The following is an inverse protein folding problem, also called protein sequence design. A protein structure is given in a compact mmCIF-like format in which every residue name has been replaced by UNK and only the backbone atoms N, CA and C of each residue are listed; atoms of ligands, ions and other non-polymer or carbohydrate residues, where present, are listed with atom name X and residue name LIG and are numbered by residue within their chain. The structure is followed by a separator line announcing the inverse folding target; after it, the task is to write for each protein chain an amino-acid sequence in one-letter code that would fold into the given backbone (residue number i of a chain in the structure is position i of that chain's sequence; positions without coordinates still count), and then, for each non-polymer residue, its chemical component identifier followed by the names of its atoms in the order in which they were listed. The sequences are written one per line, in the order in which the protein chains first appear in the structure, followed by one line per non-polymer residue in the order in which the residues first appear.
data_IF_030738273062
#
_entry.id   IF_030738273062
#
_cell.length_a   1.000
_cell.length_b   1.000
_cell.length_c   1.000
_cell.angle_alpha   90.00
_cell.angle_beta   90.00
_cell.angle_gamma   90.00
#
_symmetry.space_group_name_H-M   'P 1'
#
loop_
_entity.id
_entity.type
_entity.pdbx_description
1 polymer ?
#
# COMPACT_ATOMS: atom_id res chain seq x y z
N UNK A 1 -12.85 -13.98 13.99
CA UNK A 1 -13.48 -12.90 13.36
C UNK A 1 -13.74 -12.48 12.18
N UNK A 2 -14.90 -12.86 11.47
CA UNK A 2 -15.80 -11.83 10.57
C UNK A 2 -14.63 -10.39 9.92
N UNK A 3 -14.39 -10.64 9.10
CA UNK A 3 -14.12 -9.26 8.18
C UNK A 3 -15.17 -8.17 8.34
N UNK A 4 -14.77 -7.35 8.94
CA UNK A 4 -15.68 -5.89 8.28
C UNK A 4 -16.42 -5.41 7.08
N UNK A 5 -17.04 -4.60 6.28
CA UNK A 5 -17.43 -5.02 5.27
C UNK A 5 -16.78 -4.06 4.19
N UNK A 6 -15.92 -3.24 4.77
CA UNK A 6 -14.77 -2.26 4.05
C UNK A 6 -13.76 -3.28 3.91
N UNK A 7 -13.14 -3.91 4.82
CA UNK A 7 -11.99 -5.18 4.58
C UNK A 7 -12.48 -6.11 3.43
N UNK A 8 -13.35 -6.63 3.32
CA UNK A 8 -14.46 -7.20 2.49
C UNK A 8 -13.84 -6.78 1.04
N UNK A 9 -14.95 -5.52 0.85
CA UNK A 9 -14.47 -4.84 -0.55
C UNK A 9 -13.04 -4.98 -0.53
N UNK A 10 -12.19 -4.02 -0.04
CA UNK A 10 -10.83 -4.14 -0.06
C UNK A 10 -10.15 -5.45 -0.51
N UNK A 11 -10.62 -6.08 0.12
CA UNK A 11 -9.62 -7.70 -0.30
C UNK A 11 -10.16 -8.01 -1.64
N UNK A 12 -11.71 -7.47 -2.49
CA UNK A 12 -12.19 -7.43 -3.41
C UNK A 12 -11.09 -6.93 -4.66
N UNK A 13 -10.84 -5.61 -4.31
CA UNK A 13 -9.90 -4.97 -5.20
C UNK A 13 -8.62 -5.47 -5.21
N UNK A 14 -8.18 -5.76 -4.22
CA UNK A 14 -6.55 -6.18 -4.51
C UNK A 14 -6.81 -7.59 -5.28
N UNK A 15 -8.00 -8.39 -5.42
CA UNK A 15 -8.18 -9.43 -6.33
C UNK A 15 -8.55 -8.89 -8.12
N UNK A 16 -9.11 -8.12 -7.97
CA UNK A 16 -9.67 -7.52 -9.37
C UNK A 16 -8.46 -6.67 -9.93
N UNK A 17 -7.68 -6.04 -9.60
CA UNK A 17 -6.11 -5.12 -9.97
C UNK A 17 -5.92 -5.88 -10.55
N UNK A 18 -5.56 -7.43 -11.29
CA UNK A 18 -4.91 -8.06 -11.37
C UNK A 18 -5.89 -8.47 -12.85
N UNK A 19 -6.93 -7.90 -13.35
CA UNK A 19 -7.69 -8.11 -14.20
C UNK A 19 -7.36 -7.29 -15.36
N UNK A 20 -7.56 -6.85 -16.68
CA UNK A 20 -7.59 -6.11 -17.22
C UNK A 20 -8.67 -5.48 -17.54
N UNK A 21 -10.37 -5.93 -17.41
CA UNK A 21 -11.17 -5.18 -17.50
C UNK A 21 -11.40 -4.24 -15.90
N UNK A 22 -10.86 -4.70 -14.80
CA UNK A 22 -10.59 -3.63 -13.87
C UNK A 22 -9.83 -2.25 -14.02
N UNK A 23 -8.75 -3.08 -14.73
CA UNK A 23 -7.93 -1.55 -14.79
C UNK A 23 -8.52 -0.42 -15.85
N UNK A 24 -9.00 -1.21 -17.19
CA UNK A 24 -9.57 -0.46 -18.13
C UNK A 24 -10.86 0.03 -17.56
N UNK A 25 -11.71 -0.01 -16.36
CA UNK A 25 -12.52 0.64 -15.82
C UNK A 25 -12.40 1.57 -15.18
N UNK A 26 -10.85 1.71 -14.57
CA UNK A 26 -10.24 2.91 -13.75
C UNK A 26 -8.94 3.84 -14.58
N UNK A 27 -8.87 5.01 -13.56
CA UNK A 27 -8.10 5.55 -14.01
C UNK A 27 -6.57 4.54 -13.03
N UNK A 28 -5.57 4.38 -13.69
CA UNK A 28 -4.28 3.64 -12.93
C UNK A 28 -2.60 4.41 -13.60
N UNK A 29 -2.31 3.75 -12.84
CA UNK A 29 -0.49 3.98 -13.19
C UNK A 29 0.12 2.54 -13.58
N UNK A 30 1.10 2.11 -14.41
CA UNK A 30 1.69 1.13 -14.59
C UNK A 30 3.14 1.33 -14.72
N UNK A 31 4.01 0.80 -14.38
CA UNK A 31 5.48 1.01 -15.22
C UNK A 31 5.77 -0.49 -14.85
N UNK A 32 6.57 -1.10 -16.28
CA UNK A 32 5.81 -2.55 -16.81
C UNK A 32 7.71 -2.58 -16.46
N UNK A 33 8.58 -1.62 -16.11
CA UNK A 33 9.87 -1.89 -16.10
C UNK A 33 10.18 -2.38 -14.55
N UNK A 34 9.75 -1.68 -13.88
CA UNK A 34 9.37 -2.06 -12.29
C UNK A 34 8.43 -2.86 -11.69
N UNK A 35 7.03 -2.90 -12.75
CA UNK A 35 6.17 -3.81 -12.25
C UNK A 35 5.33 -3.56 -11.16
N UNK A 36 5.75 -2.10 -10.67
CA UNK A 36 4.37 -1.56 -10.14
C UNK A 36 3.54 -1.44 -10.52
N UNK A 37 2.17 -1.21 -10.02
CA UNK A 37 0.69 -1.15 -10.67
C UNK A 37 -0.44 -0.52 -9.77
N UNK A 38 -0.72 0.75 -9.84
CA UNK A 38 -2.00 0.90 -8.52
C UNK A 38 -3.17 1.57 -9.56
N UNK A 39 -4.27 1.47 -8.97
CA UNK A 39 -5.58 1.95 -9.28
C UNK A 39 -6.01 3.12 -8.34
N UNK A 40 -7.17 4.04 -8.95
CA UNK A 40 -7.04 4.71 -7.92
C UNK A 40 -8.75 5.06 -8.32
N UNK A 41 -9.64 4.99 -7.21
CA UNK A 41 -11.45 4.68 -7.88
C UNK A 41 -11.86 5.64 -6.38
N UNK A 42 -12.80 5.88 -6.69
CA UNK A 42 -14.02 6.84 -5.88
C UNK A 42 -15.01 5.99 -5.42
N UNK A 43 -15.36 5.62 -4.70
CA UNK A 43 -16.50 4.92 -4.38
C UNK A 43 -16.82 4.72 -2.40
N UNK A 44 -18.64 5.05 -2.49
CA UNK A 44 -18.97 5.15 -1.05
C UNK A 44 -18.32 6.78 -0.59
N UNK A 45 -18.31 7.58 -0.58
CA UNK A 45 -17.18 9.18 -0.61
C UNK A 45 -15.95 8.98 0.18
N UNK A 46 -15.24 7.57 -0.55
CA UNK A 46 -13.78 7.65 0.04
C UNK A 46 -12.97 7.44 -1.72
N UNK A 47 -11.80 8.11 -1.66
CA UNK A 47 -10.77 7.69 -2.44
C UNK A 47 -10.01 6.41 -2.00
N UNK A 48 -10.26 5.53 -2.90
CA UNK A 48 -9.69 4.31 -3.15
C UNK A 48 -8.51 4.27 -3.59
N UNK A 49 -7.29 3.54 -3.43
CA UNK A 49 -5.62 3.18 -3.78
C UNK A 49 -5.38 2.42 -4.07
N UNK A 50 -5.58 1.45 -4.68
CA UNK A 50 -5.27 0.21 -4.34
C UNK A 50 -4.34 -0.60 -5.28
N UNK A 51 -3.07 -0.57 -4.90
CA UNK A 51 -1.74 -1.01 -5.68
C UNK A 51 -1.59 -2.62 -5.32
N UNK A 52 -1.15 -2.75 -6.61
CA UNK A 52 -1.23 -4.54 -6.85
C UNK A 52 -0.06 -5.31 -6.57
N UNK A 53 -0.03 -6.09 -6.03
CA UNK A 53 1.10 -7.31 -5.27
C UNK A 53 1.78 -8.04 -7.14
N UNK A 54 3.01 -8.56 -6.18
CA UNK A 54 3.94 -9.78 -7.68
C UNK A 54 2.60 -10.31 -8.04
N UNK A 55 2.86 -11.10 -9.80
CA UNK A 55 2.16 -11.67 -10.57
C UNK A 55 2.79 -13.04 -10.20
N UNK A 56 3.90 -12.99 -9.55
CA UNK A 56 4.46 -14.52 -9.46
C UNK A 56 5.27 -14.61 -7.63
N UNK A 57 4.68 -14.92 -6.64
CA UNK A 57 4.96 -14.95 -5.26
C UNK A 57 6.02 -16.06 -4.83
N UNK A 58 6.69 -16.93 -6.09
CA UNK A 58 7.85 -17.80 -6.32
C UNK A 58 8.94 -16.86 -6.87
N UNK A 59 9.28 -16.14 -7.58
CA UNK A 59 10.04 -15.26 -8.22
C UNK A 59 9.92 -13.97 -7.56
N UNK A 60 9.00 -13.48 -6.29
CA UNK A 60 9.47 -12.89 -5.43
C UNK A 60 9.91 -13.11 -4.46
N UNK A 61 9.67 -14.13 -3.57
CA UNK A 61 10.34 -15.03 -2.75
C UNK A 61 11.98 -14.92 -2.72
N UNK A 62 12.13 -15.61 -4.00
CA UNK A 62 13.38 -15.87 -4.23
C UNK A 62 14.51 -14.81 -4.94
N UNK A 63 14.15 -13.44 -5.45
CA UNK A 63 14.60 -12.36 -5.72
C UNK A 63 14.64 -11.70 -4.33
N UNK A 64 14.09 -11.63 -2.95
CA UNK A 64 13.99 -10.81 -1.95
C UNK A 64 14.97 -10.10 -1.95
N UNK A 65 16.10 -9.40 -2.36
CA UNK A 65 16.64 -8.77 -1.90
C UNK A 65 16.67 -7.78 -0.15
N UNK A 66 17.26 -8.35 1.00
CA UNK A 66 16.90 -7.74 2.09
C UNK A 66 17.12 -6.41 2.33
N UNK A 67 18.10 -5.72 1.17
CA UNK A 67 18.24 -4.76 1.41
C UNK A 67 17.70 -3.57 1.65
N UNK A 68 18.17 -2.39 2.54
CA UNK A 68 17.31 -1.10 2.60
C UNK A 68 17.64 0.16 2.04
N UNK A 69 16.93 1.04 1.98
CA UNK A 69 17.21 2.23 0.96
C UNK A 69 16.44 3.44 2.32
N UNK A 70 17.02 4.17 2.54
CA UNK A 70 16.41 5.54 3.66
C UNK A 70 15.49 6.38 2.62
N UNK A 71 14.47 6.70 3.22
CA UNK A 71 13.10 7.17 2.56
C UNK A 71 12.18 8.18 3.67
N UNK A 72 12.34 9.29 3.39
CA UNK A 72 12.79 10.32 2.79
C UNK A 72 14.49 10.41 3.22
N UNK A 73 14.92 10.40 2.11
CA UNK A 73 16.54 10.88 2.44
C UNK A 73 17.00 11.89 4.07
N UNK A 74 17.52 11.94 4.98
CA UNK A 74 17.64 11.90 6.21
C UNK A 74 17.12 12.29 6.94
N UNK A 75 16.25 11.50 6.53
CA UNK A 75 15.00 10.78 7.73
C UNK A 75 15.30 9.79 8.59
N UNK A 76 16.18 9.12 8.32
CA UNK A 76 16.35 8.27 9.54
C UNK A 76 15.59 7.05 9.61
N UNK A 77 14.45 7.03 8.38
CA UNK A 77 13.89 5.85 8.40
C UNK A 77 14.51 4.91 7.06
N UNK A 78 14.06 3.88 7.11
CA UNK A 78 15.08 2.19 5.98
C UNK A 78 13.40 2.03 5.35
N UNK A 79 13.27 1.91 4.33
CA UNK A 79 12.52 0.85 3.70
C UNK A 79 13.23 -0.07 2.85
N UNK A 80 12.37 -1.23 2.57
CA UNK A 80 12.85 -2.43 1.55
C UNK A 80 12.90 -1.56 0.14
N UNK A 81 14.58 -1.29 -0.09
CA UNK A 81 15.21 -0.83 -2.03
C UNK A 81 14.20 -1.68 -2.46
N UNK A 82 13.32 -2.88 -2.66
CA UNK A 82 12.76 -2.77 -4.28
C UNK A 82 11.39 -2.31 -3.95
N UNK A 83 11.00 -1.70 -3.19
CA UNK A 83 9.58 -1.55 -2.94
C UNK A 83 9.86 0.24 -3.19
N UNK A 84 11.28 0.86 -3.04
CA UNK A 84 11.83 2.28 -2.57
C UNK A 84 11.74 2.30 -4.49
N UNK A 85 12.29 1.31 -5.16
CA UNK A 85 12.82 1.16 -6.62
C UNK A 85 11.49 1.68 -7.52
N UNK A 86 10.42 0.76 -7.00
CA UNK A 86 8.70 0.91 -7.63
C UNK A 86 8.41 1.79 -7.25
N UNK A 87 8.16 2.03 -5.89
CA UNK A 87 7.29 3.77 -5.77
C UNK A 87 8.23 5.44 -6.41
N UNK A 88 9.66 5.18 -6.19
CA UNK A 88 9.99 6.20 -6.97
C UNK A 88 10.40 5.92 -8.89
N UNK A 89 9.99 5.04 -9.11
CA UNK A 89 9.61 4.90 -10.42
C UNK A 89 8.47 5.42 -11.01
N UNK A 90 7.39 5.76 -10.25
CA UNK A 90 6.24 6.01 -10.64
C UNK A 90 5.36 7.20 -9.42
N UNK A 91 6.45 8.03 -8.43
CA UNK A 91 5.93 9.08 -7.72
C UNK A 91 5.71 10.27 -7.70
N UNK A 92 6.55 10.93 -9.25
CA UNK A 92 6.00 12.14 -9.68
C UNK A 92 4.07 11.35 -10.46
N UNK A 93 4.00 10.91 -10.90
CA UNK A 93 3.10 10.80 -11.63
C UNK A 93 1.73 10.68 -10.58
N UNK A 94 2.14 9.73 -9.89
CA UNK A 94 1.22 9.38 -8.42
C UNK A 94 0.72 10.32 -7.70
N UNK A 95 1.65 11.01 -7.45
CA UNK A 95 1.73 12.67 -6.84
C UNK A 95 0.74 14.03 -7.64
N UNK A 96 1.00 13.70 -8.79
CA UNK A 96 -0.01 14.29 -9.72
C UNK A 96 -1.37 13.85 -10.32
N UNK A 97 -1.41 12.78 -10.33
CA UNK A 97 -3.05 12.39 -10.71
C UNK A 97 -3.47 12.04 -8.78
N UNK A 98 -3.29 11.86 -7.78
CA UNK A 98 -3.67 11.90 -6.72
C UNK A 98 -3.99 13.39 -6.23
N UNK A 99 -3.60 14.54 -6.58
CA UNK A 99 -3.88 15.71 -6.57
C UNK A 99 -5.23 16.31 -7.35
N UNK A 100 -5.22 15.39 -8.65
CA UNK A 100 -5.92 15.80 -9.23
C UNK A 100 -7.03 15.07 -9.06
N UNK A 101 -7.50 13.83 -8.83
CA UNK A 101 -8.24 13.52 -7.85
C UNK A 101 -8.75 14.58 -6.80
N UNK A 102 -7.74 15.12 -6.08
CA UNK A 102 -8.59 15.29 -4.53
C UNK A 102 -8.88 16.85 -5.27
N UNK A 103 -8.38 17.30 -6.13
CA UNK A 103 -8.88 18.61 -6.73
C UNK A 103 -10.64 18.62 -7.18
N UNK A 104 -10.70 17.22 -7.50
CA UNK A 104 -12.10 16.92 -8.16
C UNK A 104 -12.87 16.45 -7.91
N UNK A 105 -12.61 15.85 -6.59
CA UNK A 105 -13.16 15.12 -5.66
C UNK A 105 -13.38 15.46 -4.08
N UNK A 106 -12.27 15.94 -4.07
CA UNK A 106 -11.68 16.02 -2.15
C UNK A 106 -12.89 16.83 -1.57
N UNK A 107 -14.04 17.52 -2.07
CA UNK A 107 -15.17 18.01 -1.33
C UNK A 107 -15.84 17.00 -0.59
N UNK A 108 -16.14 15.78 -1.66
CA UNK A 108 -17.19 14.87 -1.29
C UNK A 108 -16.74 13.81 -0.87
N UNK A 109 -15.81 13.95 -0.32
CA UNK A 109 -14.64 12.50 0.14
C UNK A 109 -14.61 12.73 1.71
N UNK A 110 -14.87 11.36 1.91
CA UNK A 110 -15.26 11.52 3.79
C UNK A 110 -13.51 11.08 3.98
N UNK A 111 -12.47 10.01 3.67
CA UNK A 111 -11.75 10.01 3.77
C UNK A 111 -10.22 9.01 2.64
N UNK A 112 -9.03 9.00 3.03
CA UNK A 112 -8.27 8.24 1.26
C UNK A 112 -8.03 7.12 2.04
N UNK A 113 -8.60 5.98 1.49
CA UNK A 113 -8.23 4.41 2.07
C UNK A 113 -7.02 3.66 1.00
N UNK A 114 -5.62 3.51 1.22
CA UNK A 114 -4.55 3.10 0.45
C UNK A 114 -5.08 1.24 0.61
N UNK A 115 -4.79 0.66 -0.25
CA UNK A 115 -5.10 -0.59 0.54
C UNK A 115 -3.90 -1.74 -1.06
N UNK A 116 -3.61 -3.17 -1.01
CA UNK A 116 -2.68 -3.33 -1.51
C UNK A 116 -2.81 -4.78 -0.97
N UNK A 117 -2.67 -6.53 -1.88
CA UNK A 117 -2.13 -7.47 -1.42
C UNK A 117 -0.60 -7.72 -1.62
N UNK A 118 -0.51 -8.36 -0.37
CA UNK A 118 1.13 -8.96 -0.59
C UNK A 118 2.08 -8.20 -0.91
N UNK A 119 3.47 -7.75 -2.31
CA UNK A 119 3.57 -6.66 -2.41
C UNK A 119 3.34 -5.68 -2.51
N UNK A 120 1.65 -5.51 -2.84
CA UNK A 120 1.12 -4.20 -2.94
C UNK A 120 0.74 -3.69 -1.52
N UNK A 121 1.45 -3.62 -0.39
CA UNK A 121 1.60 -3.59 1.04
C UNK A 121 2.26 -2.67 1.04
N UNK A 122 3.76 -2.11 -0.50
CA UNK A 122 3.75 -0.70 -0.66
C UNK A 122 2.88 0.18 -0.70
N UNK A 123 1.66 0.57 -1.14
CA UNK A 123 1.02 1.28 -0.40
C UNK A 123 1.24 2.48 0.71
N UNK A 124 1.61 1.68 1.58
CA UNK A 124 1.87 2.56 2.93
C UNK A 124 3.11 3.48 2.46
N UNK A 125 3.71 3.22 1.81
CA UNK A 125 5.12 3.70 1.24
C UNK A 125 4.78 5.36 0.51
N UNK A 126 3.81 4.86 -0.55
CA UNK A 126 2.70 5.78 -0.64
C UNK A 126 2.02 6.65 -0.07
N UNK A 127 0.92 5.98 0.19
CA UNK A 127 0.39 7.17 1.18
C UNK A 127 1.27 8.59 2.37
N UNK A 128 2.29 7.65 2.82
CA UNK A 128 3.55 8.77 3.67
C UNK A 128 4.12 9.55 2.42
N UNK A 129 4.55 8.94 1.71
CA UNK A 129 5.15 9.95 0.72
C UNK A 129 4.25 11.08 0.13
N UNK A 130 2.70 10.72 0.06
CA UNK A 130 1.64 12.08 -0.42
C UNK A 130 1.15 12.75 0.76
N UNK A 131 1.96 12.37 2.34
CA UNK A 131 1.01 12.81 3.59
C UNK A 131 0.78 14.49 3.55
N UNK A 132 1.92 15.32 2.70
CA UNK A 132 2.02 16.63 2.31
C UNK A 132 0.76 17.01 1.50
N UNK A 133 0.26 16.22 0.59
CA UNK A 133 -0.56 16.72 -0.33
C UNK A 133 -2.14 16.28 0.30
N UNK A 134 -2.18 15.18 0.98
CA UNK A 134 -3.44 14.37 1.85
C UNK A 134 -3.71 15.11 3.13
N UNK A 135 -2.88 16.19 3.70
CA UNK A 135 -3.11 16.72 4.97
C UNK A 135 -3.62 18.34 4.33
N UNK A 136 -3.58 18.49 3.78
CA UNK A 136 -4.04 19.79 2.72
C UNK A 136 -6.11 19.78 2.82
N UNK A 137 -6.20 18.94 2.74
CA UNK A 137 -7.74 18.40 2.78
C UNK A 137 -8.02 18.33 4.16
N UNK A 138 -7.55 18.08 5.08
CA UNK A 138 -7.72 17.28 6.38
C UNK A 138 -8.81 16.10 6.53
N UNK A 139 -8.49 14.81 5.53
CA UNK A 139 -9.23 13.94 5.93
C UNK A 139 -8.52 12.75 6.11
N UNK A 140 -9.32 11.72 7.24
CA UNK A 140 -8.46 11.09 7.45
C UNK A 140 -7.89 9.82 6.49
N UNK A 141 -6.89 9.42 6.73
CA UNK A 141 -5.68 8.42 5.84
C UNK A 141 -5.67 7.36 6.65
N UNK A 142 -6.51 6.03 5.86
CA UNK A 142 -6.37 4.44 6.26
C UNK A 142 -5.35 3.99 5.37
N UNK A 143 -4.42 2.91 6.24
CA UNK A 143 -4.23 1.65 4.71
C UNK A 143 -4.58 0.68 5.49
N UNK A 144 -4.81 -0.05 4.46
CA UNK A 144 -5.50 -1.85 4.66
C UNK A 144 -4.65 -2.79 4.28
N UNK A 145 -3.75 -3.37 4.64
CA UNK A 145 -3.44 -4.43 3.86
C UNK A 145 -3.19 -5.94 4.07
N UNK A 146 -3.27 -6.87 2.67
CA UNK A 146 -3.83 -8.20 2.89
C UNK A 146 -2.10 -9.33 2.69
N UNK A 147 -1.72 -9.59 3.55
CA UNK A 147 -0.42 -10.53 3.41
C UNK A 147 0.52 -10.00 3.23
N UNK A 148 0.92 -8.48 3.78
CA UNK A 148 1.84 -7.89 3.55
C UNK A 148 3.30 -8.36 3.81
N UNK A 149 4.44 -8.12 3.63
CA UNK A 149 5.90 -8.37 3.84
C UNK A 149 5.99 -7.05 4.68
N UNK A 150 7.17 -7.24 5.37
CA UNK A 150 7.73 -6.06 6.51
C UNK A 150 8.59 -5.14 5.28
N UNK A 151 8.11 -4.46 5.66
CA UNK A 151 8.45 -2.81 4.54
C UNK A 151 9.60 -2.01 4.74
N UNK A 152 9.53 -1.88 6.68
CA UNK A 152 10.33 -0.98 7.05
C UNK A 152 11.18 -1.43 8.39
N UNK A 153 12.27 -0.27 8.79
CA UNK A 153 12.91 -0.84 9.86
C UNK A 153 11.99 0.08 11.27
N UNK A 154 12.42 -0.11 12.10
CA UNK A 154 11.71 0.32 13.32
C UNK A 154 10.99 1.73 13.50
N UNK A 155 11.98 2.83 12.97
CA UNK A 155 12.41 4.10 12.53
C UNK A 155 10.80 4.46 11.29
N UNK A 156 10.69 3.58 10.57
CA UNK A 156 9.85 3.88 9.55
C UNK A 156 8.42 3.45 9.63
N UNK A 157 8.16 2.00 10.82
CA UNK A 157 7.13 1.45 11.40
C UNK A 157 6.26 2.85 12.21
N UNK A 158 7.29 3.60 13.19
CA UNK A 158 6.98 4.71 14.53
C UNK A 158 6.52 5.68 13.60
N UNK A 159 7.00 6.28 12.28
CA UNK A 159 6.59 7.13 11.98
C UNK A 159 5.42 7.20 11.03
N UNK A 160 5.10 5.92 10.23
CA UNK A 160 3.85 6.30 9.45
C UNK A 160 2.91 5.66 10.37
N UNK A 161 2.79 5.37 11.56
CA UNK A 161 1.90 4.58 12.30
C UNK A 161 1.62 5.95 13.13
N UNK A 162 2.46 7.08 13.17
CA UNK A 162 1.88 8.16 14.15
C UNK A 162 1.23 9.14 13.04
N UNK A 163 0.68 9.03 11.55
CA UNK A 163 0.58 9.55 10.25
C UNK A 163 -0.67 9.42 9.91
N UNK A 164 -1.06 7.80 10.31
CA UNK A 164 -2.28 6.99 9.51
C UNK A 164 -2.77 6.08 10.11
N UNK A 165 -3.52 5.38 10.40
CA UNK A 165 -4.68 4.18 10.77
C UNK A 165 -4.03 3.55 10.11
N UNK A 166 -3.59 2.12 10.21
CA UNK A 166 -2.77 1.41 9.44
C UNK A 166 -3.38 -0.42 10.25
N UNK A 167 -4.00 -1.27 9.11
CA UNK A 167 -4.64 -2.52 9.57
C UNK A 167 -3.85 -2.93 8.79
N UNK A 168 -3.60 -4.53 9.23
CA UNK A 168 -2.73 -5.27 8.59
C UNK A 168 -3.56 -6.66 8.98
N UNK A 169 -4.32 -7.08 8.17
CA UNK A 169 -4.86 -8.64 7.87
C UNK A 169 -4.08 -9.69 7.63
N UNK A 170 -3.72 -10.92 8.17
CA UNK A 170 -2.60 -11.58 8.14
C UNK A 170 -3.40 -12.98 8.33
N UNK A 171 -3.23 -14.15 7.35
CA UNK A 171 -3.45 -15.73 7.65
C UNK A 171 -2.64 -16.08 8.05
N UNK A 172 -3.14 -17.10 9.38
CA UNK A 172 -2.18 -17.47 10.45
C UNK A 172 -1.06 -18.38 9.99
N UNK A 173 -0.61 -19.13 8.80
CA UNK A 173 0.36 -19.51 7.99
C UNK A 173 0.99 -19.22 6.63
N UNK A 174 0.27 -17.74 6.82
CA UNK A 174 1.07 -16.60 5.34
C UNK A 174 2.99 -16.79 6.09
N UNK A 175 3.56 -17.44 4.72
CA UNK A 175 4.90 -17.40 5.14
C UNK A 175 5.82 -15.77 4.66
N UNK A 176 4.65 -14.68 3.47
CA UNK A 176 5.32 -14.11 3.16
C UNK A 176 5.22 -12.74 4.46
N UNK A 177 4.31 -13.06 5.13
CA UNK A 177 4.17 -11.54 6.29
C UNK A 177 5.26 -12.00 7.36
N UNK A 178 6.29 -13.37 7.32
CA UNK A 178 7.45 -12.95 8.36
C UNK A 178 8.92 -12.99 7.63
N UNK A 179 8.92 -12.31 6.39
CA UNK A 179 9.76 -11.93 5.47
C UNK A 179 9.78 -10.33 5.23
N UNK A 180 10.63 -9.79 5.04
CA UNK A 180 12.20 -10.14 5.78
C UNK A 180 12.19 -10.25 6.76
N UNK A 181 13.04 -10.73 7.88
CA UNK A 181 13.54 -10.85 8.92
C UNK A 181 14.30 -9.87 9.96
N UNK A 182 15.82 -9.85 9.29
CA UNK A 182 16.59 -8.71 9.89
C UNK A 182 15.60 -7.41 9.79
N UNK A 183 16.18 -6.64 10.70
CA UNK A 183 16.31 -4.87 10.96
C UNK A 183 14.62 -4.48 10.10
N UNK A 184 14.10 -5.50 9.78
CA UNK A 184 12.75 -5.40 9.38
C UNK A 184 11.36 -5.49 10.30
N UNK A 185 10.74 -3.91 10.41
CA UNK A 185 9.10 -4.24 11.31
C UNK A 185 8.15 -4.74 10.44
N UNK A 186 7.03 -4.91 11.31
CA UNK A 186 5.75 -5.04 10.63
C UNK A 186 4.67 -3.55 11.18
N UNK A 187 4.39 -3.24 9.85
CA UNK A 187 3.52 -1.95 9.90
C UNK A 187 1.96 -1.95 10.20
N UNK A 188 1.69 -1.63 11.10
CA UNK A 188 -0.02 -1.72 11.52
C UNK A 188 -0.58 -2.71 12.42
N UNK A 189 -1.46 -2.51 12.92
CA UNK A 189 -2.15 -3.29 13.65
C UNK A 189 -2.73 -4.59 13.20
N UNK A 190 -2.42 -6.05 13.80
CA UNK A 190 -2.38 -6.60 12.89
C UNK A 190 -4.16 -7.29 13.06
N UNK A 191 -5.17 -7.87 12.74
CA UNK A 191 -6.10 -8.74 12.18
C UNK A 191 -5.78 -10.31 11.83
N UNK A 192 -5.81 -11.31 12.84
CA UNK A 192 -5.79 -12.47 12.32
C UNK A 192 -6.68 -13.09 11.54
N UNK A 193 -6.67 -13.54 10.70
CA UNK A 193 -7.49 -14.83 10.03
C UNK A 193 -7.20 -15.92 10.30
N UNK A 194 -8.17 -17.16 10.89
CA UNK A 194 -7.58 -17.98 10.92
C UNK A 194 -8.56 -19.20 9.73
N UNK A 195 -7.54 -19.69 8.99
CA UNK A 195 -8.24 -20.82 7.95
C UNK A 195 -9.15 -22.07 8.95
N UNK A 196 -9.95 -22.49 8.89
CA UNK A 196 -11.02 -23.39 9.42
C UNK A 196 -10.57 -24.49 8.89
#
# INVERSE_FOLDING_TARGET
MPLEKLHQRLVKHCQDVYTKEFLEAHEHITNKCTGVQCVFMVENDQLVVCFRGSDSETDWRMNFHVSQSEYPTGSGCFVHSGFLVQWVSIEAQFKQMLQNFMETHGEGLNEVVFCGHSAGGQCIIAAYACKEILDQYKLPVKAVTFGSPRLGDANFKERVESTMDITRIVLDRDAITRVPVLSYQHVGKPIQIRDD
#
